data_IF_129206363750
#
_entry.id   IF_129206363750
#
_cell.length_a   1.000
_cell.length_b   1.000
_cell.length_c   1.000
_cell.angle_alpha   90.00
_cell.angle_beta   90.00
_cell.angle_gamma   90.00
#
_symmetry.space_group_name_H-M   'P 1'
#
loop_
_entity.id
_entity.type
_entity.pdbx_description
1 polymer ?
#
# COMPACT_ATOMS: atom_id res chain seq x y z
N UNK A 1 -3.74 -4.88 25.08
CA UNK A 1 -5.32 -5.03 23.19
C UNK A 1 -4.10 -5.74 22.71
N UNK A 2 -4.54 -7.07 21.59
CA UNK A 2 -3.56 -6.65 20.82
C UNK A 2 -4.46 -5.92 19.31
N UNK A 3 -3.65 -6.94 18.06
CA UNK A 3 -4.02 -6.47 16.07
C UNK A 3 -5.86 -6.28 16.57
N UNK A 4 -6.56 -7.44 17.14
CA UNK A 4 -8.01 -7.35 16.98
C UNK A 4 -8.96 -6.23 17.64
N UNK A 5 -7.83 -5.21 18.78
CA UNK A 5 -8.17 -4.03 19.18
C UNK A 5 -8.54 -3.12 18.61
N UNK A 6 -7.15 -3.22 17.46
CA UNK A 6 -7.26 -1.71 16.71
C UNK A 6 -7.93 -1.90 15.14
N UNK A 7 -8.37 -3.43 15.45
CA UNK A 7 -9.44 -3.97 14.11
C UNK A 7 -10.86 -3.45 14.28
N UNK A 8 -11.18 -3.85 16.04
CA UNK A 8 -12.38 -3.29 16.48
C UNK A 8 -12.74 -2.04 16.52
N UNK A 9 -11.90 -1.66 16.90
CA UNK A 9 -11.77 0.54 17.34
C UNK A 9 -12.32 0.77 15.92
N UNK A 10 -11.22 0.29 14.70
CA UNK A 10 -11.19 0.95 13.40
C UNK A 10 -12.89 0.99 12.98
N UNK A 11 -13.57 -0.80 13.21
CA UNK A 11 -15.18 -1.34 12.67
C UNK A 11 -16.12 -0.12 13.76
N UNK A 12 -15.84 -0.53 14.90
CA UNK A 12 -16.88 0.26 15.99
C UNK A 12 -16.41 1.09 16.57
N UNK A 13 -15.99 2.37 16.85
CA UNK A 13 -15.43 3.76 17.44
C UNK A 13 -15.63 3.40 18.59
N UNK A 14 -17.04 3.09 19.29
CA UNK A 14 -17.76 3.68 20.04
C UNK A 14 -17.15 2.40 21.17
N UNK A 15 -16.31 0.87 21.14
CA UNK A 15 -15.68 0.67 21.90
C UNK A 15 -14.80 1.46 22.77
N UNK A 16 -14.13 2.21 21.99
CA UNK A 16 -12.96 3.21 23.34
C UNK A 16 -13.49 3.62 24.08
N UNK A 17 -14.98 3.76 24.56
CA UNK A 17 -15.26 4.68 25.40
C UNK A 17 -15.30 3.53 27.05
N UNK A 18 -15.11 2.23 26.78
CA UNK A 18 -15.14 1.28 27.38
C UNK A 18 -13.79 0.88 27.67
N UNK A 19 -12.81 1.47 27.36
CA UNK A 19 -11.08 1.45 27.54
C UNK A 19 -10.15 1.24 29.12
N UNK A 20 -9.86 1.06 29.30
CA UNK A 20 -8.84 1.31 30.64
C UNK A 20 -7.82 2.18 30.14
N UNK A 21 -6.86 2.57 30.76
CA UNK A 21 -5.06 3.01 30.35
C UNK A 21 -4.72 1.84 29.60
N UNK A 22 -4.01 0.50 30.00
CA UNK A 22 -4.06 -0.63 29.49
C UNK A 22 -4.28 -0.69 28.26
N UNK A 23 -5.98 -0.49 28.43
CA UNK A 23 -6.44 -0.52 26.79
C UNK A 23 -5.92 0.82 25.71
N UNK A 24 -6.21 1.78 26.03
CA UNK A 24 -5.31 2.79 25.47
C UNK A 24 -3.84 2.68 25.01
N UNK A 25 -2.95 2.44 25.91
CA UNK A 25 -1.47 2.26 25.28
C UNK A 25 -1.66 1.41 24.61
N UNK A 26 -2.09 0.13 24.21
CA UNK A 26 -1.91 -1.17 23.52
C UNK A 26 -2.48 -0.56 21.82
N UNK A 27 -3.72 0.06 22.26
CA UNK A 27 -4.56 0.56 21.01
C UNK A 27 -3.77 1.58 20.22
N UNK A 28 -3.17 2.84 20.90
CA UNK A 28 -1.76 3.82 20.24
C UNK A 28 -0.58 2.69 19.64
N UNK A 29 -0.62 2.57 20.56
CA UNK A 29 0.88 1.13 20.37
C UNK A 29 0.55 0.72 19.30
N UNK A 30 -0.57 -0.04 18.84
CA UNK A 30 -0.92 -0.88 17.54
C UNK A 30 -1.04 0.22 16.50
N UNK A 31 -1.75 1.28 16.46
CA UNK A 31 -2.09 1.84 15.52
C UNK A 31 -1.15 2.70 15.06
N UNK A 32 0.23 2.89 15.60
CA UNK A 32 1.40 3.26 15.21
C UNK A 32 1.83 2.40 14.63
N UNK A 33 2.05 1.23 15.22
CA UNK A 33 2.89 0.07 14.46
C UNK A 33 2.42 -0.33 13.21
N UNK A 34 0.72 -0.47 12.74
CA UNK A 34 0.23 -0.46 11.26
C UNK A 34 0.26 0.67 10.54
N UNK A 35 0.78 2.04 10.96
CA UNK A 35 0.58 3.12 10.27
C UNK A 35 -0.66 3.94 10.15
N UNK A 36 -1.81 3.43 11.46
CA UNK A 36 -3.36 4.03 10.90
C UNK A 36 -3.43 4.78 12.26
N UNK A 37 -2.51 5.45 13.07
CA UNK A 37 -2.87 6.20 14.01
C UNK A 37 -3.87 7.52 13.98
N UNK A 38 -3.54 8.11 12.61
CA UNK A 38 -4.13 8.98 12.07
C UNK A 38 -5.41 8.58 11.51
N UNK A 39 -6.01 7.51 10.77
CA UNK A 39 -7.16 7.04 10.57
C UNK A 39 -7.86 6.43 11.77
N UNK A 40 -7.35 5.89 12.47
CA UNK A 40 -8.31 5.80 14.12
C UNK A 40 -8.68 6.89 14.60
N UNK A 41 -7.32 8.14 14.97
CA UNK A 41 -8.30 9.43 15.62
C UNK A 41 -9.21 9.92 14.43
N UNK A 42 -9.42 10.22 13.16
CA UNK A 42 -10.15 10.45 12.62
C UNK A 42 -11.76 10.03 12.37
N UNK A 43 -11.43 7.99 12.55
CA UNK A 43 -12.40 7.44 12.91
C UNK A 43 -13.37 7.35 14.27
N UNK A 44 -12.29 7.82 15.71
CA UNK A 44 -12.83 8.33 16.71
C UNK A 44 -13.82 9.30 16.76
N UNK A 45 -13.26 10.60 16.47
CA UNK A 45 -14.03 11.36 15.96
C UNK A 45 -13.86 12.67 17.35
N UNK A 46 -15.26 12.88 18.11
CA UNK A 46 -15.35 13.45 18.99
C UNK A 46 -15.84 12.71 20.66
N UNK A 47 -15.91 11.29 20.01
CA UNK A 47 -16.64 10.41 21.03
C UNK A 47 -15.45 10.73 22.11
N UNK A 48 -15.65 10.37 23.69
CA UNK A 48 -15.33 11.02 24.64
C UNK A 48 -14.06 9.82 25.06
N UNK A 49 -12.85 10.54 25.09
CA UNK A 49 -11.33 10.05 25.40
C UNK A 49 -11.14 10.69 26.76
N UNK A 50 -9.79 9.66 27.28
CA UNK A 50 -9.32 10.83 28.41
C UNK A 50 -8.59 12.06 27.66
N UNK A 51 -8.55 12.75 28.22
CA UNK A 51 -7.62 13.88 27.96
C UNK A 51 -6.02 13.49 27.22
N UNK A 52 -5.23 12.93 27.99
CA UNK A 52 -3.89 12.53 27.69
C UNK A 52 -4.09 12.16 25.90
N UNK A 53 -5.35 11.11 26.14
CA UNK A 53 -5.40 10.24 24.78
C UNK A 53 -5.80 11.53 23.90
N UNK A 54 -6.77 12.26 23.99
CA UNK A 54 -7.27 13.35 23.31
C UNK A 54 -6.25 14.21 22.52
N UNK A 55 -4.91 14.63 23.58
CA UNK A 55 -3.93 15.31 22.51
C UNK A 55 -3.28 14.38 21.71
N UNK A 56 -3.00 13.03 21.83
CA UNK A 56 -2.17 11.98 21.55
C UNK A 56 -3.06 11.99 19.92
N UNK A 57 -4.15 11.95 20.11
CA UNK A 57 -5.36 11.78 18.41
C UNK A 57 -5.31 12.90 17.93
N UNK A 58 -5.23 14.27 18.28
CA UNK A 58 -5.62 15.38 17.89
C UNK A 58 -4.17 15.67 16.94
N UNK A 59 -2.69 15.59 17.77
CA UNK A 59 -1.39 15.09 17.21
C UNK A 59 -1.76 14.55 15.48
N UNK A 60 -1.95 13.20 15.97
CA UNK A 60 -1.94 12.46 15.14
C UNK A 60 -3.17 13.10 13.63
N UNK A 61 -3.88 13.98 13.94
CA UNK A 61 -5.12 14.45 12.65
C UNK A 61 -4.22 14.76 11.73
N UNK A 62 -3.47 15.73 12.94
CA UNK A 62 -2.76 17.26 12.31
C UNK A 62 -1.54 16.36 11.70
N UNK A 63 -0.72 15.85 11.66
CA UNK A 63 0.21 14.83 11.49
C UNK A 63 -0.11 14.17 9.70
N UNK A 64 -1.32 13.70 9.81
CA UNK A 64 -2.11 13.65 8.87
C UNK A 64 -2.16 13.99 7.40
N UNK A 65 -2.87 15.19 7.89
CA UNK A 65 -3.16 15.95 7.02
C UNK A 65 -1.89 17.24 6.31
N UNK A 66 -0.49 16.68 7.38
CA UNK A 66 0.76 17.46 7.08
C UNK A 66 1.19 16.78 5.80
N UNK A 67 0.47 14.85 5.97
CA UNK A 67 1.43 14.17 5.24
C UNK A 67 1.10 14.31 3.94
N UNK A 68 -0.93 14.33 4.49
CA UNK A 68 -1.74 14.25 2.84
C UNK A 68 -1.22 15.68 2.04
N UNK A 69 -1.02 16.95 2.75
CA UNK A 69 -0.11 17.92 1.70
C UNK A 69 0.90 17.81 1.36
N UNK A 70 2.04 17.35 2.01
CA UNK A 70 3.11 16.65 1.06
C UNK A 70 2.72 15.84 -0.23
N UNK A 71 2.19 14.71 0.22
CA UNK A 71 1.50 13.90 -1.10
C UNK A 71 0.97 14.81 -2.15
N UNK A 72 0.47 15.32 -1.60
CA UNK A 72 -0.31 16.23 -3.13
C UNK A 72 0.90 17.17 -3.66
N UNK A 73 1.93 17.97 -2.87
CA UNK A 73 2.37 18.51 -3.38
C UNK A 73 3.68 17.87 -4.06
N UNK A 74 4.21 16.68 -3.37
CA UNK A 74 5.10 15.78 -4.30
C UNK A 74 4.50 14.81 -5.83
N UNK A 75 3.11 15.30 -5.95
CA UNK A 75 2.56 14.48 -7.10
C UNK A 75 2.22 16.04 -7.62
N UNK A 76 2.16 17.19 -7.58
CA UNK A 76 2.44 18.62 -8.12
C UNK A 76 3.46 18.90 -9.10
N UNK A 77 5.08 18.34 -7.83
CA UNK A 77 6.20 18.45 -8.65
C UNK A 77 6.59 17.63 -9.63
N UNK A 78 5.82 16.56 -9.17
CA UNK A 78 5.94 15.31 -10.57
C UNK A 78 5.19 15.52 -12.12
N UNK A 79 4.01 16.01 -11.90
CA UNK A 79 3.36 16.58 -12.74
C UNK A 79 4.47 17.75 -13.29
N UNK A 80 4.55 18.43 -12.99
CA UNK A 80 5.42 19.81 -13.34
C UNK A 80 6.80 19.16 -14.08
N UNK A 81 7.33 18.36 -13.54
CA UNK A 81 8.87 17.74 -13.96
C UNK A 81 8.28 17.01 -15.44
N UNK A 82 7.38 16.25 -15.02
CA UNK A 82 7.09 15.44 -16.52
C UNK A 82 6.10 16.45 -17.55
N UNK A 83 5.62 17.29 -17.08
CA UNK A 83 4.91 18.07 -18.53
C UNK A 83 5.27 18.42 -19.78
N UNK A 84 6.50 18.12 -20.12
CA UNK A 84 7.05 18.36 -21.63
C UNK A 84 6.88 16.29 -21.95
N UNK A 85 6.51 15.41 -21.31
CA UNK A 85 6.00 14.30 -21.67
C UNK A 85 4.82 14.29 -22.34
N UNK A 86 3.86 13.71 -23.35
CA UNK A 86 2.30 13.39 -23.30
C UNK A 86 2.34 12.01 -22.44
N UNK A 87 2.28 11.85 -21.51
CA UNK A 87 2.15 10.42 -21.11
C UNK A 87 0.75 11.26 -19.81
N UNK A 88 -0.05 9.79 -19.89
CA UNK A 88 -0.76 10.14 -18.45
C UNK A 88 -0.09 9.74 -17.15
N UNK A 89 0.15 10.71 -15.95
CA UNK A 89 0.48 9.90 -14.83
C UNK A 89 -0.47 9.70 -13.76
N UNK A 90 -0.25 8.27 -13.25
CA UNK A 90 -1.55 7.80 -12.62
C UNK A 90 -1.23 8.09 -11.05
N UNK A 91 -1.85 8.64 -10.16
CA UNK A 91 -1.17 8.44 -8.87
C UNK A 91 -1.60 7.11 -8.56
N UNK A 92 -0.71 6.12 -7.67
CA UNK A 92 -1.73 5.31 -7.40
C UNK A 92 -1.48 5.45 -5.60
N UNK A 93 -1.85 4.37 -4.98
CA UNK A 93 -2.26 4.13 -3.87
C UNK A 93 -2.51 5.71 -2.56
N UNK A 94 -2.09 6.01 -1.44
CA UNK A 94 -2.43 6.43 -0.55
C UNK A 94 -2.43 8.30 -1.31
N UNK A 95 -1.33 8.38 -2.14
CA UNK A 95 -1.24 10.09 -2.82
C UNK A 95 -2.48 9.99 -3.69
N UNK A 96 -2.92 8.69 -4.22
CA UNK A 96 -4.02 8.67 -5.32
C UNK A 96 -5.59 9.28 -4.66
N UNK A 97 -5.34 8.17 -3.30
CA UNK A 97 -6.90 8.27 -2.47
C UNK A 97 -6.91 9.75 -1.58
N UNK A 98 -5.64 10.51 -1.75
CA UNK A 98 -5.72 11.89 -1.01
C UNK A 98 -6.00 12.42 -1.86
N UNK A 99 -5.61 12.71 -3.23
CA UNK A 99 -6.11 13.35 -4.50
C UNK A 99 -7.13 13.66 -4.68
N UNK A 100 -7.53 12.62 -4.51
CA UNK A 100 -9.54 11.90 -5.11
C UNK A 100 -10.47 12.04 -3.90
N UNK A 101 -9.97 12.71 -2.55
CA UNK A 101 -10.45 12.72 -1.40
C UNK A 101 -11.36 11.41 -0.82
N UNK A 102 -10.96 10.80 -1.14
CA UNK A 102 -11.61 9.31 -0.64
C UNK A 102 -11.32 8.85 0.72
N UNK A 103 -12.33 7.66 1.33
CA UNK A 103 -11.74 7.70 3.08
C UNK A 103 -10.75 6.80 2.76
N UNK A 104 -10.37 6.09 1.92
CA UNK A 104 -8.98 5.50 2.05
C UNK A 104 -8.03 6.59 2.49
N UNK A 105 -7.95 7.29 1.55
CA UNK A 105 -6.90 8.53 2.18
C UNK A 105 -6.81 9.59 3.69
N UNK A 106 -8.11 9.11 3.89
CA UNK A 106 -8.60 9.93 5.46
C UNK A 106 -7.66 9.25 6.55
N UNK A 107 -6.62 10.31 7.30
CA UNK A 107 -5.35 9.84 8.09
C UNK A 107 -4.68 8.86 7.66
N UNK A 108 -4.57 8.53 6.04
CA UNK A 108 -3.53 7.71 5.64
C UNK A 108 -2.18 8.24 5.73
N UNK A 109 -1.16 7.49 6.52
CA UNK A 109 0.23 7.68 6.51
C UNK A 109 0.61 7.52 4.86
N UNK A 110 1.72 8.31 4.03
CA UNK A 110 1.94 8.30 2.98
C UNK A 110 3.09 8.49 2.97
N UNK A 111 4.23 7.78 2.76
CA UNK A 111 5.84 7.44 2.89
C UNK A 111 6.64 7.82 1.46
N UNK A 112 5.68 7.51 0.33
CA UNK A 112 6.22 7.49 -0.83
C UNK A 112 5.66 7.95 -2.41
N UNK A 113 5.97 8.85 -2.89
CA UNK A 113 5.17 8.94 -4.17
C UNK A 113 5.00 7.68 -5.12
N UNK A 114 3.92 7.00 -4.94
CA UNK A 114 3.76 5.93 -6.36
C UNK A 114 3.10 6.33 -7.61
N UNK A 115 3.77 6.21 -8.33
CA UNK A 115 3.05 7.41 -10.06
C UNK A 115 3.20 5.91 -10.91
N UNK A 116 2.26 5.44 -11.87
CA UNK A 116 2.14 4.94 -12.83
C UNK A 116 2.23 5.44 -14.36
N UNK A 117 2.87 4.81 -15.28
CA UNK A 117 3.11 5.62 -16.84
C UNK A 117 3.47 4.16 -17.18
N UNK A 118 2.71 4.35 -18.77
CA UNK A 118 3.18 3.56 -19.88
C UNK A 118 4.15 3.08 -19.84
N UNK A 119 4.52 2.03 -20.24
CA UNK A 119 5.71 1.01 -19.98
C UNK A 119 7.02 1.78 -21.26
N UNK A 120 6.27 2.19 -22.20
CA UNK A 120 6.81 2.76 -23.33
C UNK A 120 7.65 3.90 -23.43
N UNK A 121 6.97 4.69 -22.09
CA UNK A 121 7.29 5.81 -21.39
C UNK A 121 8.09 6.12 -20.67
N UNK A 122 8.98 5.03 -19.96
CA UNK A 122 9.80 4.81 -18.72
C UNK A 122 11.06 5.51 -18.56
N UNK A 123 11.80 5.51 -20.02
CA UNK A 123 12.83 6.09 -20.36
C UNK A 123 12.71 7.37 -20.32
N UNK A 124 11.99 8.37 -21.13
CA UNK A 124 11.31 9.33 -20.93
C UNK A 124 11.23 10.08 -19.51
N UNK A 125 10.68 9.09 -18.75
CA UNK A 125 9.84 9.92 -17.51
C UNK A 125 11.27 9.63 -16.65
N UNK A 126 11.88 9.28 -16.43
CA UNK A 126 13.54 8.44 -15.74
C UNK A 126 14.18 9.70 -15.99
N UNK A 127 14.39 10.34 -17.50
CA UNK A 127 15.07 11.20 -18.15
C UNK A 127 14.86 12.67 -17.55
N UNK A 128 13.55 13.11 -17.15
CA UNK A 128 12.92 13.77 -17.16
C UNK A 128 12.78 14.23 -15.63
N UNK A 129 12.39 12.84 -14.80
CA UNK A 129 12.79 12.74 -13.23
C UNK A 129 14.49 13.42 -12.61
N UNK A 130 15.19 13.04 -13.58
CA UNK A 130 17.01 13.37 -13.07
C UNK A 130 17.12 14.59 -13.59
N UNK A 131 16.67 15.06 -14.58
CA UNK A 131 16.37 16.34 -14.89
C UNK A 131 15.83 17.75 -13.63
N UNK A 132 15.01 17.17 -13.20
CA UNK A 132 14.09 17.77 -12.11
C UNK A 132 14.36 17.41 -11.17
N UNK A 133 16.17 16.95 -10.75
CA UNK A 133 16.46 16.68 -9.35
C UNK A 133 16.73 15.62 -8.29
N UNK A 134 15.52 14.55 -8.99
CA UNK A 134 16.10 12.92 -8.20
C UNK A 134 17.31 12.48 -8.92
N UNK A 135 17.14 11.71 -8.14
CA UNK A 135 18.56 10.87 -7.95
C UNK A 135 18.49 9.24 -7.39
N UNK A 136 19.15 8.44 -8.09
CA UNK A 136 18.50 7.10 -7.20
C UNK A 136 19.33 6.79 -5.89
N UNK A 137 18.54 6.18 -5.21
CA UNK A 137 18.74 5.73 -4.07
C UNK A 137 19.96 5.05 -3.66
N UNK A 138 20.41 4.42 -4.98
CA UNK A 138 21.57 3.33 -4.74
C UNK A 138 22.20 3.20 -6.21
N UNK A 139 23.46 3.46 -6.73
CA UNK A 139 24.13 3.48 -7.51
C UNK A 139 24.36 2.03 -7.90
N UNK A 140 23.65 0.81 -7.72
CA UNK A 140 24.27 -0.51 -8.43
C UNK A 140 23.84 -1.19 -9.63
N UNK A 141 24.64 -1.72 -10.44
CA UNK A 141 24.30 -2.09 -12.02
C UNK A 141 23.33 -3.25 -11.75
N UNK A 142 23.76 -4.07 -10.90
CA UNK A 142 23.15 -5.44 -10.63
C UNK A 142 21.35 -5.00 -10.16
N UNK A 143 20.99 -4.24 -9.52
CA UNK A 143 19.86 -3.58 -8.62
C UNK A 143 19.16 -2.82 -10.03
N UNK A 144 19.81 -2.33 -10.53
CA UNK A 144 19.18 -1.35 -12.05
C UNK A 144 18.40 -2.38 -12.82
N UNK A 145 19.60 -3.78 -13.11
CA UNK A 145 19.21 -4.59 -14.38
C UNK A 145 17.90 -5.25 -13.62
N UNK A 146 18.47 -5.84 -12.70
CA UNK A 146 16.87 -6.35 -12.07
C UNK A 146 15.67 -5.91 -11.66
N UNK A 147 15.58 -4.50 -11.59
CA UNK A 147 14.19 -4.05 -11.28
C UNK A 147 13.86 -3.87 -12.91
N UNK A 148 14.82 -3.41 -13.52
CA UNK A 148 14.29 -3.31 -15.31
C UNK A 148 13.91 -4.41 -15.89
N UNK A 149 14.31 -5.85 -15.92
CA UNK A 149 13.98 -6.78 -16.02
C UNK A 149 13.14 -7.89 -15.58
N UNK A 150 12.48 -7.20 -14.59
CA UNK A 150 11.73 -8.34 -13.49
C UNK A 150 10.68 -7.57 -12.49
N UNK A 151 11.25 -6.41 -12.27
CA UNK A 151 10.18 -5.69 -11.31
C UNK A 151 9.57 -4.62 -12.12
N UNK A 152 8.20 -4.01 -11.32
CA UNK A 152 6.65 -3.75 -11.87
C UNK A 152 7.35 -2.21 -12.23
N UNK A 153 8.48 -1.82 -11.62
CA UNK A 153 8.80 -0.41 -11.17
C UNK A 153 10.47 -0.13 -11.85
N UNK A 154 10.77 1.36 -11.94
CA UNK A 154 12.24 2.00 -11.88
C UNK A 154 12.95 1.21 -10.37
N UNK A 155 14.24 1.48 -10.07
CA UNK A 155 14.90 1.18 -9.17
C UNK A 155 14.36 2.82 -8.33
N UNK A 156 13.98 2.22 -6.73
CA UNK A 156 13.95 3.36 -6.34
C UNK A 156 14.57 5.07 -6.27
N UNK A 157 13.70 6.21 -6.29
CA UNK A 157 14.55 7.44 -6.57
C UNK A 157 14.09 8.28 -5.55
N UNK A 158 14.80 9.37 -5.36
CA UNK A 158 14.53 10.54 -4.45
C UNK A 158 14.92 12.01 -4.54
N UNK A 159 14.11 12.54 -4.36
CA UNK A 159 14.50 14.28 -4.76
C UNK A 159 15.46 14.89 -3.92
N UNK A 160 16.75 14.92 -4.48
CA UNK A 160 17.93 15.68 -3.27
C UNK A 160 17.79 16.80 -2.58
N UNK A 161 16.87 17.30 -2.86
CA UNK A 161 16.12 18.73 -2.01
C UNK A 161 15.29 18.57 -1.26
N UNK A 162 14.19 17.65 -1.65
CA UNK A 162 12.93 17.43 -0.45
C UNK A 162 12.98 16.39 0.10
N UNK A 163 14.15 15.72 -0.08
CA UNK A 163 14.44 14.44 0.81
C UNK A 163 12.91 13.36 1.01
N UNK A 164 12.22 13.32 -0.33
CA UNK A 164 10.97 12.64 -0.98
C UNK A 164 11.15 11.32 -1.69
N UNK A 165 10.79 10.06 -1.97
CA UNK A 165 10.57 9.20 -2.79
C UNK A 165 9.73 9.48 -3.89
N UNK A 166 10.38 8.89 -5.21
CA UNK A 166 9.03 8.81 -5.91
C UNK A 166 9.65 7.12 -6.45
N UNK A 167 8.64 6.34 -6.57
CA UNK A 167 8.37 5.09 -7.40
C UNK A 167 7.65 5.16 -8.39
N UNK A 168 8.46 4.88 -9.62
CA UNK A 168 7.80 4.88 -11.13
C UNK A 168 7.23 3.46 -11.42
N UNK A 169 6.23 3.13 -11.49
CA UNK A 169 5.72 2.03 -11.70
C UNK A 169 5.11 2.06 -13.70
N UNK A 170 5.48 1.15 -14.17
CA UNK A 170 4.54 0.39 -15.69
C UNK A 170 3.90 -0.94 -15.60
N UNK A 171 3.51 -1.92 -14.25
CA UNK A 171 2.78 -2.66 -14.34
C UNK A 171 2.43 -2.23 -12.58
N UNK A 172 1.36 -3.04 -11.83
CA UNK A 172 0.94 -3.53 -10.81
C UNK A 172 1.25 -4.74 -9.91
N UNK A 173 2.56 -5.34 -10.71
CA UNK A 173 3.18 -6.66 -9.96
C UNK A 173 4.17 -6.90 -11.38
N UNK A 174 5.29 -7.49 -10.52
CA UNK A 174 6.44 -7.70 -10.96
C UNK A 174 6.39 -8.75 -12.16
N UNK A 175 7.03 -8.27 -12.98
CA UNK A 175 6.87 -9.29 -14.54
C UNK A 175 7.05 -10.65 -14.51
N UNK A 176 7.31 -11.11 -13.39
CA UNK A 176 7.89 -12.61 -12.78
C UNK A 176 6.43 -13.23 -12.40
N UNK A 177 5.63 -12.15 -12.03
CA UNK A 177 4.64 -12.51 -11.26
C UNK A 177 3.76 -13.77 -11.92
N UNK A 178 3.29 -14.60 -11.13
CA UNK A 178 2.01 -15.51 -11.83
C UNK A 178 0.99 -14.82 -12.57
N UNK A 179 0.47 -14.05 -12.02
CA UNK A 179 -0.74 -12.87 -12.92
C UNK A 179 0.37 -12.03 -13.53
N UNK A 180 -0.86 -11.86 -14.63
CA UNK A 180 -0.28 -10.66 -15.77
C UNK A 180 -1.73 -9.76 -16.18
N UNK A 181 -1.65 -8.14 -14.88
CA UNK A 181 -2.64 -7.71 -15.27
C UNK A 181 -2.47 -6.46 -16.62
N UNK A 182 -3.55 -6.88 -17.56
CA UNK A 182 -3.80 -5.98 -18.46
C UNK A 182 -3.61 -4.08 -18.32
N UNK A 183 -2.58 -3.97 -18.27
CA UNK A 183 -1.68 -2.83 -17.44
C UNK A 183 -2.42 -1.78 -18.95
N UNK A 184 -2.22 -1.98 -20.23
CA UNK A 184 -2.79 -1.02 -21.31
C UNK A 184 -4.62 -0.97 -21.08
N UNK A 185 -5.32 -1.85 -20.76
CA UNK A 185 -6.39 -1.34 -19.88
C UNK A 185 -7.12 -0.39 -18.77
N UNK A 186 -5.92 -0.72 -17.54
CA UNK A 186 -6.08 -0.29 -16.56
C UNK A 186 -5.43 1.53 -16.83
N UNK A 187 -5.00 1.77 -17.62
CA UNK A 187 -4.63 2.85 -18.21
C UNK A 187 -5.71 3.59 -18.97
N UNK A 188 -6.34 2.71 -20.10
CA UNK A 188 -7.28 3.03 -21.07
C UNK A 188 -8.24 3.97 -20.08
N UNK A 189 -8.68 2.99 -18.85
CA UNK A 189 -10.00 3.35 -18.42
C UNK A 189 -9.10 3.98 -17.16
N UNK A 190 -8.35 5.25 -17.10
CA UNK A 190 -8.08 5.86 -16.22
C UNK A 190 -8.85 7.15 -15.67
N UNK A 191 -9.27 7.53 -14.46
CA UNK A 191 -10.21 8.73 -14.29
C UNK A 191 -9.19 9.75 -13.99
N UNK A 192 -9.66 10.60 -14.47
CA UNK A 192 -9.22 12.16 -13.96
C UNK A 192 -9.36 12.36 -12.49
N UNK A 193 -8.03 12.94 -11.79
CA UNK A 193 -8.57 13.75 -10.02
C UNK A 193 -8.25 14.83 -10.52
N UNK A 194 -7.18 15.71 -11.04
CA UNK A 194 -7.17 16.69 -11.54
C UNK A 194 -5.90 17.26 -12.92
N UNK A 195 -5.70 18.26 -12.80
CA UNK A 195 -5.09 18.72 -14.57
C UNK A 195 -3.81 17.82 -14.51
N UNK A 196 -3.60 17.05 -15.59
CA UNK A 196 -2.69 16.04 -15.92
C UNK A 196 -2.36 14.79 -14.75
N UNK A 197 -3.90 15.06 -13.96
CA UNK A 197 -3.39 13.60 -13.07
C UNK A 197 -4.13 12.79 -12.65
N UNK A 198 -3.82 11.26 -13.31
CA UNK A 198 -5.43 10.30 -13.48
C UNK A 198 -4.92 9.51 -11.88
N UNK A 199 -5.72 8.42 -12.38
CA UNK A 199 -5.92 7.28 -10.94
C UNK A 199 -6.43 6.12 -11.30
N UNK A 200 -5.78 5.23 -10.95
CA UNK A 200 -7.04 3.60 -11.89
C UNK A 200 -8.70 4.22 -11.84
N UNK A 201 -9.08 3.01 -12.20
CA UNK A 201 -10.92 3.22 -12.29
C UNK A 201 -11.21 3.07 -11.28
N UNK A 202 -12.60 2.77 -10.96
CA UNK A 202 -12.78 2.00 -9.24
C UNK A 202 -12.68 0.80 -8.67
N UNK A 203 -12.84 -0.01 -9.92
CA UNK A 203 -12.41 -1.14 -9.78
C UNK A 203 -11.03 -1.67 -9.87
N UNK A 204 -10.39 -0.90 -10.68
CA UNK A 204 -8.63 -1.35 -10.97
C UNK A 204 -8.31 -0.85 -9.95
N UNK A 205 -8.35 0.29 -8.87
CA UNK A 205 -7.95 0.00 -7.79
C UNK A 205 -8.06 -0.53 -6.65
N UNK A 206 -9.37 -1.54 -6.38
CA UNK A 206 -9.54 -2.80 -5.95
C UNK A 206 -8.59 -3.94 -6.29
N UNK A 207 -8.53 -3.92 -7.52
CA UNK A 207 -7.74 -4.76 -7.88
C UNK A 207 -6.38 -4.90 -7.73
N UNK A 208 -5.87 -3.52 -7.74
CA UNK A 208 -4.49 -3.13 -7.71
C UNK A 208 -4.18 -3.11 -6.08
N UNK A 209 -5.03 -2.85 -5.49
CA UNK A 209 -4.75 -2.51 -3.52
C UNK A 209 -4.75 -4.23 -3.37
N UNK A 210 -5.63 -5.41 -4.05
CA UNK A 210 -5.81 -6.58 -3.52
C UNK A 210 -4.36 -7.32 -3.89
N UNK A 211 -3.83 -6.70 -5.25
CA UNK A 211 -2.38 -7.18 -5.78
C UNK A 211 -1.68 -6.99 -4.61
N UNK A 212 -1.48 -5.62 -4.52
CA UNK A 212 -0.27 -5.17 -3.48
C UNK A 212 -0.38 -5.81 -2.03
N UNK A 213 -1.96 -6.32 -1.91
CA UNK A 213 -1.52 -6.92 -0.42
C UNK A 213 -0.86 -8.27 -0.17
N UNK A 214 -2.06 -9.01 -1.40
CA UNK A 214 -1.78 -10.62 -1.61
C UNK A 214 -0.89 -10.94 -2.40
N UNK A 215 -0.74 -10.45 -4.24
CA UNK A 215 0.36 -11.11 -5.01
C UNK A 215 1.63 -10.50 -4.74
N UNK A 216 2.02 -9.73 -3.65
CA UNK A 216 2.85 -8.88 -4.18
C UNK A 216 3.49 -8.46 -2.71
N UNK A 217 3.52 -9.46 -1.61
CA UNK A 217 4.09 -8.84 -0.36
C UNK A 217 4.27 -10.04 0.58
N UNK A 218 5.01 -9.72 1.95
CA UNK A 218 5.06 -10.79 3.33
C UNK A 218 3.45 -10.43 3.95
N UNK A 219 2.82 -9.43 3.53
CA UNK A 219 1.92 -8.99 4.10
C UNK A 219 2.03 -7.92 5.53
N UNK A 220 3.50 -6.96 5.54
CA UNK A 220 4.37 -6.17 6.55
C UNK A 220 2.99 -4.89 6.19
N UNK A 221 2.84 -4.43 7.24
CA UNK A 221 1.62 -3.23 7.22
C UNK A 221 0.30 -3.80 6.33
N UNK A 222 0.02 -4.60 6.76
CA UNK A 222 -1.35 -5.41 5.55
C UNK A 222 -2.54 -5.02 6.73
N UNK A 223 -2.94 -4.27 7.68
CA UNK A 223 -3.98 -4.18 8.47
C UNK A 223 -4.11 -2.93 7.82
N UNK A 224 -3.39 -1.89 7.23
CA UNK A 224 -3.90 -0.45 6.80
C UNK A 224 -4.17 -1.29 5.19
N UNK A 225 -3.61 -1.65 4.53
CA UNK A 225 -3.31 -2.05 2.93
C UNK A 225 -5.00 -2.93 3.17
N UNK A 226 -5.44 -3.41 4.00
CA UNK A 226 -6.53 -3.97 4.03
C UNK A 226 -7.95 -3.23 4.39
N UNK A 227 -7.24 -2.34 5.41
CA UNK A 227 -8.39 -1.00 5.95
C UNK A 227 -8.31 -0.08 4.09
N UNK A 228 -7.43 0.00 3.57
CA UNK A 228 -7.89 0.86 2.16
C UNK A 228 -8.60 0.13 1.56
N UNK A 229 -8.77 -1.10 1.19
CA UNK A 229 -9.84 -2.13 0.27
C UNK A 229 -11.29 -1.61 0.97
N UNK A 230 -11.48 -1.95 2.25
CA UNK A 230 -12.92 -1.79 2.87
C UNK A 230 -13.11 -0.24 2.64
N UNK A 231 -12.59 0.89 2.45
CA UNK A 231 -12.73 1.70 2.33
C UNK A 231 -12.56 2.10 0.77
N UNK A 232 -12.34 1.46 0.17
CA UNK A 232 -12.27 1.05 -1.98
C UNK A 232 -13.99 0.65 -2.09
N UNK A 233 -13.90 -0.78 -1.49
CA UNK A 233 -15.19 -1.33 -1.66
C UNK A 233 -16.60 -0.59 -1.71
N UNK A 234 -16.75 0.91 -0.58
CA UNK A 234 -17.90 1.37 -0.29
C UNK A 234 -18.28 1.96 -1.88
N UNK A 235 -19.66 1.62 -2.14
CA UNK A 235 -20.62 2.01 -3.62
C UNK A 235 -20.27 1.15 -4.67
N UNK A 236 -19.52 0.25 -4.55
CA UNK A 236 -18.90 -0.34 -5.58
C UNK A 236 -19.78 -1.63 -6.58
N UNK A 237 -19.67 -1.52 -7.68
CA UNK A 237 -20.56 -2.77 -8.46
C UNK A 237 -19.89 -3.96 -8.30
N UNK A 238 -19.85 -4.89 -7.65
CA UNK A 238 -20.08 -6.51 -7.72
C UNK A 238 -19.36 -6.92 -8.99
N UNK A 239 -20.37 -6.69 -9.56
CA UNK A 239 -20.15 -7.47 -11.14
C UNK A 239 -19.15 -6.64 -11.82
N UNK A 240 -19.52 -5.45 -12.07
CA UNK A 240 -18.05 -5.03 -12.82
C UNK A 240 -16.84 -4.89 -11.79
N UNK A 241 -16.43 -4.87 -10.87
CA UNK A 241 -15.71 -5.66 -10.08
C UNK A 241 -15.04 -6.89 -10.24
N UNK A 242 -15.92 -7.73 -10.29
CA UNK A 242 -15.37 -9.12 -10.63
C UNK A 242 -15.10 -9.60 -12.23
N UNK A 243 -15.86 -8.68 -13.34
CA UNK A 243 -15.61 -8.60 -14.31
C UNK A 243 -13.76 -7.78 -14.68
N UNK A 244 -13.62 -7.20 -13.96
CA UNK A 244 -12.34 -6.13 -14.37
C UNK A 244 -11.64 -7.76 -13.43
N UNK A 245 -11.72 -7.93 -12.23
CA UNK A 245 -10.75 -9.04 -11.70
C UNK A 245 -10.14 -9.96 -12.60
N UNK A 246 -11.27 -10.37 -13.10
CA UNK A 246 -11.38 -11.85 -14.18
C UNK A 246 -10.32 -11.15 -15.34
N UNK A 247 -10.63 -9.74 -15.76
CA UNK A 247 -9.92 -10.04 -17.31
C UNK A 247 -8.07 -9.40 -16.16
N UNK A 248 -7.39 -8.99 -15.21
CA UNK A 248 -6.20 -9.13 -14.79
C UNK A 248 -5.54 -10.13 -13.95
N UNK A 249 -6.72 -11.49 -14.06
CA UNK A 249 -6.26 -12.30 -13.26
C UNK A 249 -5.91 -12.70 -12.42
N UNK A 250 -7.12 -11.56 -11.70
CA UNK A 250 -7.11 -11.14 -9.69
C UNK A 250 -8.22 -11.62 -8.98
N UNK A 251 -9.28 -12.06 -9.75
CA UNK A 251 -10.57 -12.53 -9.27
C UNK A 251 -10.32 -13.45 -7.80
N UNK A 252 -9.10 -14.31 -7.77
CA UNK A 252 -8.72 -15.18 -6.38
C UNK A 252 -8.74 -14.44 -5.62
N UNK A 253 -7.79 -13.16 -5.89
CA UNK A 253 -6.76 -12.12 -5.03
C UNK A 253 -8.16 -11.04 -4.09
N UNK A 254 -9.05 -10.50 -4.74
CA UNK A 254 -9.95 -9.85 -5.15
C UNK A 254 -10.72 -10.19 -3.95
N UNK A 255 -10.99 -11.85 -4.26
CA UNK A 255 -12.52 -12.65 -3.55
C UNK A 255 -12.08 -12.73 -1.92
N UNK A 256 -10.59 -13.24 -2.08
CA UNK A 256 -9.84 -13.26 -0.74
C UNK A 256 -10.01 -12.14 0.02
N UNK A 257 -8.95 -10.28 -0.50
CA UNK A 257 -9.88 -9.89 -0.22
C UNK A 257 -11.25 -8.78 0.49
N UNK A 258 -11.80 -9.45 -0.08
CA UNK A 258 -13.27 -8.82 0.10
C UNK A 258 -13.84 -10.00 1.41
N UNK A 259 -13.27 -11.41 1.35
CA UNK A 259 -13.70 -12.02 2.71
C UNK A 259 -13.00 -11.85 3.87
N UNK A 260 -11.73 -11.38 3.74
CA UNK A 260 -10.83 -10.57 4.57
C UNK A 260 -11.42 -9.52 5.16
N UNK A 261 -11.53 -8.34 4.28
CA UNK A 261 -12.13 -7.15 4.89
C UNK A 261 -13.30 -7.48 5.58
N UNK A 262 -14.29 -8.42 4.71
CA UNK A 262 -15.95 -8.82 5.96
C UNK A 262 -15.48 -9.52 7.00
N UNK A 263 -14.96 -10.38 6.84
CA UNK A 263 -14.42 -11.40 8.50
C UNK A 263 -13.57 -10.28 9.73
N UNK A 264 -12.66 -8.89 9.22
CA UNK A 264 -11.82 -8.53 10.33
C UNK A 264 -12.84 -6.62 10.28
N UNK A 265 -13.67 -6.19 9.41
CA UNK A 265 -13.84 -5.53 9.38
C UNK A 265 -15.59 -4.38 9.23
N UNK A 266 -15.93 -6.08 8.37
CA UNK A 266 -17.45 -5.94 8.22
C UNK A 266 -18.35 -7.01 9.38
N UNK A 267 -19.48 -7.36 8.97
CA UNK A 267 -19.92 -8.32 9.65
C UNK A 267 -20.26 -9.57 9.98
N UNK A 268 -18.81 -10.09 8.94
CA UNK A 268 -18.38 -10.87 9.13
C UNK A 268 -18.33 -12.00 7.65
N UNK A 269 -17.35 -12.96 7.94
CA UNK A 269 -17.19 -14.01 6.34
C UNK A 269 -16.82 -15.30 6.61
N UNK A 270 -17.27 -16.13 5.49
CA UNK A 270 -17.03 -17.67 5.73
C UNK A 270 -15.41 -17.65 5.52
N UNK A 271 -14.58 -17.83 6.34
CA UNK A 271 -12.83 -17.73 5.65
C UNK A 271 -12.80 -19.48 5.50
N UNK A 272 -12.11 -19.14 4.43
CA UNK A 272 -11.34 -20.81 3.92
C UNK A 272 -9.93 -20.93 4.93
N UNK A 273 -9.57 -22.12 4.82
CA UNK A 273 -8.37 -22.42 5.70
C UNK A 273 -7.44 -21.30 5.22
N UNK A 274 -7.24 -21.02 4.51
CA UNK A 274 -5.52 -20.61 3.58
C UNK A 274 -6.20 -18.43 4.22
N UNK A 275 -7.46 -18.29 4.17
CA UNK A 275 -7.77 -17.48 4.87
C UNK A 275 -7.67 -16.93 6.16
N UNK A 276 -8.17 -17.95 6.90
CA UNK A 276 -7.55 -18.13 8.26
C UNK A 276 -5.73 -17.79 8.78
N UNK A 277 -4.99 -18.10 7.71
CA UNK A 277 -3.56 -18.05 8.02
C UNK A 277 -3.36 -16.56 7.52
N UNK A 278 -3.75 -16.18 6.58
CA UNK A 278 -3.30 -14.93 5.97
C UNK A 278 -4.13 -14.03 6.96
N UNK A 279 -5.28 -14.49 7.81
CA UNK A 279 -5.49 -13.35 9.12
C UNK A 279 -5.25 -13.27 9.82
N UNK A 280 -4.27 -14.31 10.21
CA UNK A 280 -3.51 -15.14 11.62
C UNK A 280 -1.83 -14.12 11.15
N UNK A 281 -1.30 -14.13 10.09
CA UNK A 281 -0.54 -13.07 9.56
C UNK A 281 -1.02 -12.12 9.96
N UNK A 282 -1.77 -10.90 9.56
CA UNK A 282 -2.45 -9.94 9.53
C UNK A 282 -2.40 -9.37 10.71
N UNK A 283 -2.77 -10.50 11.80
CA UNK A 283 -3.05 -10.26 13.17
C UNK A 283 -1.77 -10.23 13.96
N UNK A 284 -1.00 -10.86 13.37
CA UNK A 284 0.59 -10.62 14.14
C UNK A 284 1.23 -10.10 14.67
N UNK A 285 0.48 -9.36 15.78
CA UNK A 285 1.30 -8.54 16.72
C UNK A 285 0.89 -8.56 17.90
N UNK A 286 1.59 -8.31 19.11
CA UNK A 286 0.90 -8.11 20.73
C UNK A 286 0.60 -7.06 20.74
N UNK A 287 0.54 -6.41 21.95
CA UNK A 287 -0.44 -4.94 22.86
C UNK A 287 0.66 -4.18 23.06
N UNK A 288 2.17 -4.19 22.51
CA UNK A 288 2.73 -3.27 22.09
C UNK A 288 2.99 -2.63 20.49
N UNK A 289 2.94 -3.54 19.82
CA UNK A 289 2.83 -3.38 18.25
C UNK A 289 4.22 -4.18 17.81
N UNK A 290 4.72 -5.05 18.33
CA UNK A 290 5.73 -5.72 18.24
C UNK A 290 5.24 -6.99 17.47
N UNK A 291 5.87 -7.48 16.58
CA UNK A 291 5.72 -8.62 15.42
C UNK A 291 6.16 -9.92 16.68
N UNK A 292 5.07 -10.68 16.52
CA UNK A 292 4.77 -12.14 16.74
C UNK A 292 4.96 -13.55 15.60
N UNK A 293 5.31 -14.44 15.91
CA UNK A 293 4.52 -15.58 15.11
C UNK A 293 5.92 -15.56 14.24
N UNK A 294 7.18 -15.33 14.77
CA UNK A 294 8.36 -15.53 13.96
C UNK A 294 8.50 -16.78 12.75
N UNK A 295 7.86 -17.78 12.87
CA UNK A 295 7.71 -19.23 12.26
C UNK A 295 6.99 -18.62 10.89
N UNK A 296 5.68 -17.89 11.44
CA UNK A 296 4.81 -17.55 10.19
C UNK A 296 5.03 -16.46 9.57
N UNK A 297 5.87 -15.53 10.17
CA UNK A 297 6.06 -14.33 9.31
C UNK A 297 6.88 -14.72 8.31
N UNK A 298 8.30 -15.58 9.00
CA UNK A 298 9.30 -16.24 7.95
C UNK A 298 8.45 -17.01 7.01
N UNK A 299 7.51 -17.89 7.10
CA UNK A 299 6.87 -18.36 5.74
C UNK A 299 5.75 -17.14 5.17
N UNK A 300 5.69 -16.26 5.31
CA UNK A 300 4.87 -15.22 4.29
C UNK A 300 5.95 -14.16 3.97
N UNK A 301 7.44 -14.42 4.60
CA UNK A 301 8.29 -13.57 3.79
C UNK A 301 8.96 -14.48 2.47
N UNK A 302 9.55 -15.99 2.71
CA UNK A 302 9.49 -17.15 1.59
C UNK A 302 8.79 -16.69 0.85
N UNK A 303 7.25 -16.72 1.15
CA UNK A 303 6.32 -17.20 0.16
C UNK A 303 6.22 -15.39 -1.03
N UNK A 304 6.55 -14.13 -0.01
CA UNK A 304 6.67 -13.22 -0.67
C UNK A 304 7.73 -13.18 -1.82
N UNK A 305 8.88 -13.72 -2.06
CA UNK A 305 9.95 -13.78 -2.87
C UNK A 305 9.58 -15.10 -3.30
N UNK A 306 8.59 -16.14 -3.81
CA UNK A 306 8.34 -16.97 -4.63
C UNK A 306 7.14 -16.42 -5.33
N UNK A 307 6.04 -15.71 -4.94
CA UNK A 307 5.24 -14.76 -6.13
C UNK A 307 5.86 -14.03 -6.57
N UNK A 308 7.25 -13.67 -6.39
CA UNK A 308 7.90 -12.62 -6.98
C UNK A 308 8.87 -13.06 -7.77
N UNK A 309 9.08 -14.24 -7.71
CA UNK A 309 10.18 -15.01 -8.50
C UNK A 309 10.49 -16.30 -8.66
N UNK A 310 10.21 -17.03 -9.71
CA UNK A 310 10.99 -18.48 -10.02
C UNK A 310 11.49 -18.56 -8.98
N UNK A 311 12.09 -20.15 -8.89
CA UNK A 311 12.57 -20.92 -7.90
C UNK A 311 14.10 -20.46 -8.48
N UNK A 312 14.62 -20.37 -9.36
CA UNK A 312 15.64 -20.15 -10.25
C UNK A 312 16.29 -19.02 -9.88
N UNK A 313 15.48 -17.91 -10.39
CA UNK A 313 15.93 -16.66 -10.12
C UNK A 313 15.86 -15.84 -9.25
N UNK A 314 15.07 -16.73 -7.86
CA UNK A 314 15.54 -16.10 -6.43
C UNK A 314 16.38 -16.92 -5.77
N UNK A 315 16.99 -17.88 -6.95
CA UNK A 315 18.77 -18.77 -6.18
C UNK A 315 19.51 -17.95 -6.91
N UNK A 316 19.47 -17.20 -7.69
CA UNK A 316 20.61 -16.67 -8.34
C UNK A 316 20.83 -15.68 -7.62
N UNK A 317 19.76 -14.91 -7.29
CA UNK A 317 19.64 -13.64 -6.50
C UNK A 317 19.66 -13.45 -5.53
N UNK A 318 19.54 -14.48 -4.36
CA UNK A 318 19.90 -14.79 -3.19
C UNK A 318 21.88 -14.69 -3.58
N UNK A 319 22.19 -15.84 -3.98
CA UNK A 319 23.53 -15.92 -4.58
C UNK A 319 24.44 -14.49 -5.02
N UNK A 320 24.23 -14.14 -5.36
CA UNK A 320 24.68 -12.57 -5.90
C UNK A 320 24.26 -11.97 -4.78
N UNK A 321 23.39 -11.34 -4.09
CA UNK A 321 23.59 -10.38 -2.73
C UNK A 321 24.65 -11.14 -1.75
N UNK A 322 24.39 -12.73 -1.43
CA UNK A 322 25.30 -13.57 -0.77
C UNK A 322 26.79 -13.24 -1.15
N UNK A 323 27.27 -12.99 -2.04
CA UNK A 323 28.69 -12.67 -2.83
C UNK A 323 28.52 -11.46 -2.66
N UNK A 324 27.95 -10.51 -2.42
CA UNK A 324 28.40 -8.82 -1.94
C UNK A 324 28.17 -8.66 -1.17
N UNK A 325 28.05 -9.79 -0.22
CA UNK A 325 28.37 -9.30 1.54
C UNK A 325 26.82 -8.84 2.34
N UNK A 326 25.64 -9.12 1.11
CA UNK A 326 24.08 -8.53 1.67
C UNK A 326 24.09 -9.52 3.15
N UNK A 327 24.10 -8.96 4.00
CA UNK A 327 23.47 -9.72 5.56
C UNK A 327 21.88 -9.01 5.36
N UNK A 328 20.80 -10.11 5.23
CA UNK A 328 19.27 -9.96 5.61
C UNK A 328 19.45 -9.34 6.81
N UNK A 329 19.16 -8.24 7.27
CA UNK A 329 18.75 -7.90 8.82
C UNK A 329 17.50 -8.27 9.18
#
# INVERSE_FOLDING_TARGET
MSARGLVRALRDPDVVTALDAGGWNGLIAMARAERLVGTLALRIGDRRVPDAVRQILDDARLDAEREARQALWEADRATEALAGIDVPVLLLKGTAYAAAGLRAGQGRFIGDLDILVPREAMEQVEHALLRAGWEWVKDDPYDDAYYRQWMHELPPMIHAGRDRMIDVHHSILPLTARQAPDMAAMIADAVPIAKGLYMLSPEDRICHAAAHLLADGDLAGGLRNLWDIVCLLDGIDPSALEARAARHGLAAHVGQARRLAAALYGEGARLSFWDRIVAARLLARDGWGRERRKPLRFAFYVRSHWLRMPPGLLARHLFTKWRKGHRPV
#
